data_IF_627242751337
#
_entry.id   IF_627242751337
#
_cell.length_a   1.000
_cell.length_b   1.000
_cell.length_c   1.000
_cell.angle_alpha   90.00
_cell.angle_beta   90.00
_cell.angle_gamma   90.00
#
_symmetry.space_group_name_H-M   'P 1'
#
loop_
_entity.id
_entity.type
_entity.pdbx_description
1 polymer ?
#
# COMPACT_ATOMS: atom_id res chain seq x y z
N UNK A 1 -13.76 -0.14 -50.63
CA UNK A 1 -12.67 0.26 -49.86
C UNK A 1 -12.95 0.91 -49.02
N UNK A 2 -13.99 0.76 -47.88
CA UNK A 2 -14.41 1.67 -46.84
C UNK A 2 -13.52 2.47 -46.44
N UNK A 3 -13.31 3.49 -45.48
CA UNK A 3 -12.16 4.00 -44.92
C UNK A 3 -12.73 3.92 -43.39
N UNK A 4 -11.50 2.67 -42.59
CA UNK A 4 -11.58 3.16 -41.18
C UNK A 4 -11.84 4.00 -40.72
N UNK A 5 -13.05 4.30 -40.22
CA UNK A 5 -13.66 5.58 -39.46
C UNK A 5 -12.54 6.06 -38.07
N UNK A 6 -11.42 5.98 -37.96
CA UNK A 6 -10.75 5.72 -36.62
C UNK A 6 -11.18 7.65 -36.00
N UNK A 7 -11.92 6.81 -34.88
CA UNK A 7 -12.99 8.10 -33.98
C UNK A 7 -11.68 9.38 -33.97
N UNK A 8 -11.85 10.17 -34.16
CA UNK A 8 -11.17 11.66 -34.20
C UNK A 8 -11.46 11.60 -32.78
N UNK A 9 -10.24 11.66 -31.95
CA UNK A 9 -10.68 12.06 -30.49
C UNK A 9 -11.49 13.34 -30.19
N UNK A 10 -12.47 13.11 -29.72
CA UNK A 10 -13.51 14.52 -29.43
C UNK A 10 -12.83 15.81 -29.10
N UNK A 11 -13.18 16.96 -29.27
CA UNK A 11 -12.18 18.35 -28.66
C UNK A 11 -12.50 18.44 -27.28
N UNK A 12 -11.09 18.09 -26.76
CA UNK A 12 -11.08 18.04 -24.82
C UNK A 12 -11.45 19.49 -24.62
N UNK A 13 -11.50 20.67 -25.00
CA UNK A 13 -12.63 21.82 -24.52
C UNK A 13 -14.05 21.69 -24.19
N UNK A 14 -14.80 20.34 -25.49
CA UNK A 14 -16.24 19.80 -25.16
C UNK A 14 -16.64 19.15 -23.99
N UNK A 15 -15.06 18.03 -24.08
CA UNK A 15 -15.88 17.21 -23.36
C UNK A 15 -14.62 16.01 -22.59
N UNK A 16 -13.74 16.86 -21.86
CA UNK A 16 -12.75 16.41 -21.42
C UNK A 16 -12.60 15.02 -20.53
N UNK A 17 -13.81 14.53 -20.11
CA UNK A 17 -13.72 12.89 -19.41
C UNK A 17 -13.95 12.12 -20.11
N UNK A 18 -14.35 12.31 -21.41
CA UNK A 18 -14.21 10.97 -22.61
C UNK A 18 -13.28 11.54 -23.12
N UNK A 19 -12.03 12.74 -23.58
CA UNK A 19 -10.84 12.50 -24.08
C UNK A 19 -10.41 11.30 -23.42
N UNK A 20 -9.85 11.48 -21.85
CA UNK A 20 -9.37 11.08 -21.00
C UNK A 20 -9.49 9.63 -20.80
N UNK A 21 -10.96 9.20 -21.12
CA UNK A 21 -11.42 7.81 -20.80
C UNK A 21 -10.55 6.90 -21.57
N UNK A 22 -10.51 5.50 -21.19
CA UNK A 22 -9.73 4.20 -21.86
C UNK A 22 -10.64 4.05 -23.24
N UNK A 23 -9.93 4.00 -24.49
CA UNK A 23 -11.09 3.63 -25.22
C UNK A 23 -10.17 2.46 -25.91
N UNK A 24 -10.67 1.26 -26.11
CA UNK A 24 -10.57 -0.15 -27.09
C UNK A 24 -10.09 0.06 -28.63
N UNK A 25 -10.65 0.82 -29.14
CA UNK A 25 -10.51 1.35 -30.26
C UNK A 25 -9.43 2.01 -30.76
N UNK A 26 -8.57 2.83 -29.35
CA UNK A 26 -7.45 4.22 -29.63
C UNK A 26 -6.53 3.32 -29.20
N UNK A 27 -6.49 2.88 -28.50
CA UNK A 27 -5.58 2.37 -27.09
C UNK A 27 -5.41 1.15 -26.63
N UNK A 28 -3.60 0.71 -27.24
CA UNK A 28 -3.79 -0.84 -27.05
C UNK A 28 -3.70 -1.38 -25.90
N UNK A 29 -4.01 -2.48 -25.43
CA UNK A 29 -3.74 -3.15 -24.30
C UNK A 29 -2.43 -3.00 -23.45
N UNK A 30 -1.55 -2.82 -24.51
CA UNK A 30 0.02 -2.33 -23.98
C UNK A 30 0.47 -1.18 -23.60
N UNK A 31 -0.53 -0.52 -23.80
CA UNK A 31 0.02 1.43 -23.34
C UNK A 31 -1.15 1.08 -22.33
N UNK A 32 -1.96 0.85 -22.07
CA UNK A 32 -3.12 0.19 -20.85
C UNK A 32 -2.32 -0.08 -19.83
N UNK A 33 -1.39 -1.73 -19.84
CA UNK A 33 -0.80 -2.10 -19.31
C UNK A 33 0.59 -1.59 -18.57
N UNK A 34 1.06 -0.76 -19.26
CA UNK A 34 2.34 0.16 -19.21
C UNK A 34 2.11 1.30 -18.11
N UNK A 35 1.08 1.99 -18.38
CA UNK A 35 0.30 2.76 -17.63
C UNK A 35 -0.27 2.51 -16.65
N UNK A 36 -0.58 1.43 -16.42
CA UNK A 36 -0.89 0.64 -15.36
C UNK A 36 0.03 0.49 -14.17
N UNK A 37 0.99 -0.10 -14.89
CA UNK A 37 2.52 -0.40 -14.10
C UNK A 37 3.15 0.61 -13.65
N UNK A 38 3.06 1.30 -14.15
CA UNK A 38 3.85 3.29 -13.84
C UNK A 38 2.83 3.54 -12.38
N UNK A 39 1.42 3.83 -12.51
CA UNK A 39 0.68 4.18 -11.80
C UNK A 39 1.11 3.37 -10.32
N UNK A 40 0.62 1.86 -10.59
CA UNK A 40 0.97 0.98 -9.51
C UNK A 40 1.90 1.07 -8.62
N UNK A 41 3.22 1.23 -9.56
CA UNK A 41 4.61 1.37 -8.97
C UNK A 41 4.26 2.63 -8.10
N UNK A 42 3.75 3.74 -8.36
CA UNK A 42 3.87 5.19 -7.70
C UNK A 42 3.16 5.01 -6.70
N UNK A 43 1.65 3.87 -6.55
CA UNK A 43 0.83 3.85 -5.50
C UNK A 43 1.94 3.09 -4.40
N UNK A 44 2.95 1.81 -4.67
CA UNK A 44 3.38 1.06 -3.75
C UNK A 44 4.36 1.91 -2.99
N UNK A 45 5.38 2.72 -3.85
CA UNK A 45 6.01 3.76 -3.43
C UNK A 45 5.74 4.35 -2.43
N UNK A 46 4.73 5.21 -2.92
CA UNK A 46 3.95 6.35 -1.35
C UNK A 46 3.52 5.90 -0.39
N UNK A 47 3.25 4.58 -0.63
CA UNK A 47 2.48 3.27 0.13
C UNK A 47 3.34 3.17 1.31
N UNK A 48 4.70 2.75 0.62
CA UNK A 48 5.59 2.20 1.41
C UNK A 48 6.36 3.59 1.88
N UNK A 49 6.09 4.28 1.57
CA UNK A 49 6.93 5.64 1.98
C UNK A 49 6.69 6.11 3.40
N UNK A 50 4.80 6.31 3.24
CA UNK A 50 3.83 6.75 4.39
C UNK A 50 3.71 5.58 5.41
N UNK A 51 3.96 4.23 5.35
CA UNK A 51 4.25 3.51 6.55
C UNK A 51 5.76 3.59 7.26
N UNK A 52 6.52 3.51 6.96
CA UNK A 52 8.03 3.83 7.55
C UNK A 52 7.98 5.52 7.79
N UNK A 53 7.12 6.35 6.95
CA UNK A 53 7.10 7.47 7.86
C UNK A 53 5.45 8.28 7.84
N UNK A 54 5.04 7.70 8.98
CA UNK A 54 3.54 8.13 9.12
C UNK A 54 3.57 9.24 9.40
N UNK A 55 2.03 9.90 9.76
CA UNK A 55 1.55 11.05 9.70
C UNK A 55 2.19 11.54 11.20
N UNK A 56 2.26 12.68 11.59
CA UNK A 56 3.04 13.11 12.76
C UNK A 56 4.36 12.74 13.28
N UNK A 57 5.12 11.67 12.33
CA UNK A 57 6.01 11.18 12.18
C UNK A 57 6.34 10.13 13.48
N UNK A 58 7.65 9.97 13.93
CA UNK A 58 7.99 8.92 15.01
C UNK A 58 8.88 9.60 15.81
N UNK A 59 8.75 8.85 16.95
CA UNK A 59 9.48 9.20 18.55
C UNK A 59 11.00 9.13 17.91
N UNK A 60 11.55 10.10 18.47
CA UNK A 60 13.28 10.03 17.60
C UNK A 60 14.03 9.27 19.02
N UNK A 61 13.43 9.21 20.16
CA UNK A 61 14.18 9.12 21.09
C UNK A 61 12.87 7.99 22.30
N UNK A 62 13.53 7.45 23.00
CA UNK A 62 13.09 6.67 23.85
C UNK A 62 12.76 7.34 25.54
N UNK A 63 11.77 7.09 26.16
CA UNK A 63 11.12 7.98 27.09
C UNK A 63 11.16 6.80 28.72
N UNK A 64 11.49 7.13 29.12
CA UNK A 64 11.25 6.49 30.68
C UNK A 64 10.78 7.14 31.76
N UNK A 65 10.33 6.38 32.69
CA UNK A 65 9.51 6.39 33.81
C UNK A 65 9.88 6.00 34.99
N UNK A 66 10.74 6.55 35.96
CA UNK A 66 10.53 8.27 36.32
C UNK A 66 12.03 8.24 35.10
N UNK A 67 11.71 10.16 34.92
CA UNK A 67 12.86 10.49 34.13
C UNK A 67 13.87 10.49 34.07
N UNK A 68 14.63 10.18 35.65
CA UNK A 68 16.08 9.54 35.69
C UNK A 68 16.66 8.88 35.47
N UNK A 69 15.86 8.15 34.95
CA UNK A 69 16.55 6.62 34.67
C UNK A 69 17.17 6.64 33.46
N UNK A 70 18.34 6.10 33.78
CA UNK A 70 19.55 5.79 32.62
C UNK A 70 19.89 4.18 32.22
N UNK A 71 19.32 3.02 33.15
CA UNK A 71 19.52 1.89 32.85
C UNK A 71 18.16 1.28 33.38
N UNK A 72 17.34 0.29 32.43
CA UNK A 72 16.80 -0.90 32.33
C UNK A 72 16.51 -1.66 33.08
N UNK A 73 16.75 -2.24 34.85
CA UNK A 73 17.51 -3.13 35.71
C UNK A 73 16.13 -4.04 35.49
N UNK A 74 16.24 -5.28 34.81
CA UNK A 74 15.21 -6.62 34.99
C UNK A 74 14.27 -6.65 36.19
N UNK A 75 14.81 -6.14 37.10
CA UNK A 75 13.20 -5.92 38.76
C UNK A 75 12.83 -4.78 38.31
N UNK A 76 11.70 -5.00 38.05
CA UNK A 76 10.36 -4.50 37.62
C UNK A 76 9.63 -3.33 38.07
N UNK A 77 10.42 -2.20 38.72
CA UNK A 77 9.53 -1.40 39.90
C UNK A 77 10.29 0.00 39.87
N UNK A 78 11.44 0.23 39.09
CA UNK A 78 11.91 1.29 38.67
C UNK A 78 12.40 2.19 37.47
N UNK A 79 12.68 1.64 36.49
CA UNK A 79 12.50 2.08 35.45
C UNK A 79 11.70 1.45 33.91
N UNK A 80 10.64 2.00 33.71
CA UNK A 80 10.16 1.53 32.60
C UNK A 80 9.64 2.71 31.22
N UNK A 81 10.35 1.71 30.12
CA UNK A 81 10.30 2.53 28.90
C UNK A 81 8.96 2.70 28.70
N UNK A 82 8.18 3.96 28.48
CA UNK A 82 6.71 4.16 28.36
C UNK A 82 6.46 4.14 26.94
N UNK A 83 8.21 5.20 26.00
CA UNK A 83 7.71 5.25 24.26
C UNK A 83 8.97 4.70 24.27
N UNK A 84 8.92 4.14 22.95
CA UNK A 84 9.74 3.39 22.35
C UNK A 84 10.50 4.70 21.00
N UNK A 85 11.64 4.60 20.83
CA UNK A 85 12.11 5.50 19.22
C UNK A 85 11.32 4.52 18.26
N UNK A 86 11.24 4.92 17.19
CA UNK A 86 10.81 4.52 15.62
C UNK A 86 9.05 4.27 16.09
N UNK A 87 8.70 4.66 16.99
CA UNK A 87 7.02 3.99 17.24
C UNK A 87 6.23 5.73 17.16
N UNK A 88 5.36 5.27 16.08
CA UNK A 88 4.70 6.26 15.88
C UNK A 88 3.84 7.30 16.81
N UNK A 89 4.33 8.16 16.32
CA UNK A 89 3.77 9.93 17.33
C UNK A 89 2.09 9.93 17.12
N UNK A 90 1.42 9.71 15.69
CA UNK A 90 -0.07 9.76 15.42
C UNK A 90 -0.57 8.96 16.33
N UNK A 91 0.02 7.50 16.50
CA UNK A 91 -1.01 6.35 17.54
C UNK A 91 -0.88 6.81 18.80
N UNK A 92 0.00 7.38 19.56
CA UNK A 92 0.21 8.47 21.15
C UNK A 92 -1.14 9.08 20.88
N UNK A 93 -0.90 10.00 19.93
CA UNK A 93 -2.02 11.28 20.09
C UNK A 93 -3.63 11.20 19.59
N UNK A 94 -4.05 9.82 18.76
CA UNK A 94 -5.42 9.46 17.83
C UNK A 94 -5.21 8.19 17.60
N UNK A 95 -4.78 7.22 18.07
CA UNK A 95 -5.17 5.89 18.08
C UNK A 95 -5.93 5.07 16.85
N UNK A 96 -7.32 5.71 16.64
CA UNK A 96 -8.31 5.21 15.86
C UNK A 96 -7.61 5.81 14.50
N UNK A 97 -7.09 6.93 14.47
CA UNK A 97 -6.80 7.83 13.25
C UNK A 97 -5.19 6.94 12.50
N UNK A 98 -4.98 6.25 13.41
CA UNK A 98 -3.20 6.11 13.05
C UNK A 98 -3.86 4.60 12.89
N UNK A 99 -4.74 3.90 13.04
CA UNK A 99 -5.21 2.83 12.90
C UNK A 99 -6.13 2.44 11.36
N UNK A 100 -6.82 3.76 11.28
CA UNK A 100 -7.21 3.52 9.73
C UNK A 100 -6.63 3.88 9.03
N UNK A 101 -5.51 4.75 9.31
CA UNK A 101 -4.80 5.31 8.48
C UNK A 101 -3.79 4.36 7.94
N UNK A 102 -3.33 3.31 8.28
CA UNK A 102 -2.66 2.15 8.45
C UNK A 102 -2.69 1.13 7.80
N UNK A 103 -4.36 0.84 7.90
CA UNK A 103 -5.50 0.14 7.48
C UNK A 103 -5.43 0.45 5.92
N UNK A 104 -5.94 1.47 5.47
CA UNK A 104 -6.15 2.25 3.76
C UNK A 104 -5.18 2.18 3.36
N UNK A 105 -3.53 2.84 3.58
CA UNK A 105 -2.53 2.29 3.14
C UNK A 105 -1.98 1.02 2.64
N UNK A 106 -2.22 0.00 3.93
CA UNK A 106 -2.05 -1.77 3.62
C UNK A 106 -2.80 -1.50 3.07
N UNK A 107 -3.80 -1.33 2.64
CA UNK A 107 -5.23 -2.04 1.46
C UNK A 107 -4.81 -1.50 0.45
N UNK A 108 -4.69 -0.16 0.07
CA UNK A 108 -3.74 0.39 -1.12
C UNK A 108 -2.65 -0.30 -1.62
N UNK A 109 -1.18 -0.66 -0.75
CA UNK A 109 -0.76 -1.21 -1.00
C UNK A 109 -0.57 -2.47 -1.69
N UNK A 110 -1.21 -2.99 -1.07
CA UNK A 110 -1.64 -4.53 -1.82
C UNK A 110 -2.50 -4.32 -2.86
N UNK A 111 -3.14 -3.64 -2.81
CA UNK A 111 -4.29 -3.53 -4.12
C UNK A 111 -3.33 -3.20 -5.68
N UNK A 112 -2.44 -2.20 -5.04
CA UNK A 112 -1.27 -1.79 -6.16
C UNK A 112 -0.20 -3.05 -6.60
N UNK A 113 0.44 -3.98 -5.79
CA UNK A 113 1.26 -4.85 -5.71
C UNK A 113 0.92 -5.87 -6.79
N UNK A 114 -0.41 -6.44 -5.83
CA UNK A 114 -1.34 -7.08 -6.65
C UNK A 114 -1.98 -6.92 -7.99
N UNK A 115 -1.74 -5.95 -8.25
CA UNK A 115 -2.03 -5.23 -9.62
C UNK A 115 -0.88 -5.09 -10.80
N UNK A 116 0.12 -5.28 -10.15
CA UNK A 116 1.29 -5.57 -10.63
C UNK A 116 2.02 -6.86 -10.90
N UNK A 117 1.24 -7.45 -9.76
CA UNK A 117 1.42 -9.05 -10.03
C UNK A 117 0.90 -9.69 -11.59
N UNK A 118 -0.74 -9.17 -11.29
CA UNK A 118 -1.16 -9.91 -12.48
C UNK A 118 -0.68 -9.19 -13.83
N UNK A 119 -0.51 -7.66 -13.65
CA UNK A 119 -0.15 -6.89 -15.32
C UNK A 119 1.94 -7.63 -15.81
N UNK A 120 2.20 -8.75 -14.88
CA UNK A 120 3.26 -9.02 -15.13
C UNK A 120 3.23 -10.90 -15.14
N UNK A 121 2.15 -11.21 -15.13
CA UNK A 121 2.06 -12.45 -15.01
C UNK A 121 2.65 -12.44 -16.80
N UNK A 122 2.89 -14.33 -17.06
CA UNK A 122 4.02 -14.44 -18.33
C UNK A 122 4.48 -13.69 -19.16
N UNK A 123 5.26 -12.99 -18.29
CA UNK A 123 7.00 -12.04 -19.00
C UNK A 123 7.79 -13.10 -18.80
N UNK A 124 8.61 -12.92 -19.38
CA UNK A 124 10.17 -13.57 -19.88
C UNK A 124 11.01 -13.23 -18.07
N UNK A 125 10.35 -12.22 -17.53
CA UNK A 125 11.36 -12.11 -15.98
C UNK A 125 10.65 -11.96 -15.08
N UNK A 126 9.36 -13.11 -14.93
CA UNK A 126 8.36 -13.29 -14.17
C UNK A 126 9.14 -13.77 -12.92
N UNK A 127 10.07 -14.60 -12.87
CA UNK A 127 10.65 -15.22 -11.66
C UNK A 127 11.01 -14.17 -10.42
N UNK A 128 11.74 -13.77 -11.09
CA UNK A 128 12.88 -12.03 -10.62
C UNK A 128 11.77 -10.72 -10.05
N UNK A 129 10.94 -10.78 -10.60
CA UNK A 129 9.57 -9.76 -10.63
C UNK A 129 8.92 -10.27 -9.41
N UNK A 130 8.56 -11.96 -9.15
CA UNK A 130 7.62 -12.30 -8.12
C UNK A 130 8.59 -12.43 -7.14
N UNK A 131 9.84 -12.57 -6.65
CA UNK A 131 10.95 -12.72 -5.68
C UNK A 131 10.78 -10.56 -5.28
N UNK A 132 10.57 -10.34 -5.97
CA UNK A 132 10.95 -9.19 -5.69
C UNK A 132 9.43 -8.42 -5.26
N UNK A 133 8.43 -8.37 -5.77
CA UNK A 133 6.88 -8.35 -5.10
C UNK A 133 7.03 -9.38 -3.55
N UNK A 134 7.49 -10.56 -3.37
CA UNK A 134 6.91 -10.98 -2.04
C UNK A 134 8.10 -10.24 -0.96
N UNK A 135 9.36 -10.30 -1.56
CA UNK A 135 10.14 -9.23 -0.68
C UNK A 135 9.59 -7.96 -0.29
N UNK A 136 9.26 -6.98 -1.20
CA UNK A 136 8.85 -5.98 -1.01
C UNK A 136 7.33 -6.08 -0.07
N UNK A 137 6.31 -6.92 -0.29
CA UNK A 137 5.51 -6.81 0.35
C UNK A 137 5.99 -7.50 2.06
N UNK A 138 6.71 -8.37 2.11
CA UNK A 138 7.37 -8.89 3.58
C UNK A 138 8.29 -7.08 4.29
N UNK A 139 9.06 -6.68 3.29
CA UNK A 139 9.66 -5.86 3.89
C UNK A 139 8.82 -4.26 4.33
N UNK A 140 7.77 -4.37 3.75
CA UNK A 140 6.22 -3.39 4.48
C UNK A 140 5.89 -4.43 5.24
N UNK A 141 5.57 -4.99 5.64
CA UNK A 141 5.05 -6.17 6.95
C UNK A 141 5.53 -5.56 7.85
N UNK A 142 6.70 -5.81 7.92
CA UNK A 142 8.20 -5.67 8.61
C UNK A 142 8.07 -3.95 9.07
N UNK A 143 8.20 -3.30 8.04
CA UNK A 143 7.95 -1.72 8.59
C UNK A 143 6.96 -1.37 9.51
N UNK A 144 5.53 -1.59 8.89
CA UNK A 144 4.53 -0.74 9.64
C UNK A 144 4.96 -1.81 11.24
N UNK A 145 5.40 -2.96 10.89
CA UNK A 145 5.00 -3.45 12.44
C UNK A 145 6.58 -2.84 13.26
N UNK A 146 7.43 -2.31 12.81
CA UNK A 146 8.51 -1.33 13.77
C UNK A 146 8.12 -0.14 13.95
N UNK A 147 6.97 0.62 13.15
CA UNK A 147 6.58 2.03 13.40
C UNK A 147 5.50 1.79 14.74
N UNK A 148 4.77 0.58 14.68
CA UNK A 148 3.79 0.36 15.60
C UNK A 148 4.02 0.02 17.63
N UNK A 149 3.63 0.74 18.03
CA UNK A 149 4.12 0.78 19.74
C UNK A 149 3.74 -0.89 19.98
N UNK A 150 4.41 -1.30 20.97
CA UNK A 150 4.40 -2.68 20.98
C UNK A 150 3.21 -3.18 22.14
N UNK A 151 2.46 -4.31 21.89
CA UNK A 151 1.46 -4.51 22.11
C UNK A 151 0.11 -4.48 21.44
N UNK A 152 0.31 -3.22 21.06
CA UNK A 152 -0.92 -2.65 20.29
C UNK A 152 -0.91 -3.30 18.67
N UNK A 153 -0.44 -4.19 18.33
CA UNK A 153 -0.56 -4.71 16.92
C UNK A 153 -1.63 -5.58 16.26
N UNK A 154 -3.11 -5.45 15.72
CA UNK A 154 -4.05 -6.48 15.32
C UNK A 154 -3.51 -6.62 13.96
N UNK A 155 -2.31 -7.77 14.27
CA UNK A 155 -1.83 -8.79 13.30
C UNK A 155 -3.20 -9.15 12.35
N UNK A 156 -4.57 -9.52 12.79
CA UNK A 156 -5.70 -9.82 11.62
C UNK A 156 -5.87 -8.78 11.20
N UNK A 157 -6.05 -7.28 11.45
CA UNK A 157 -6.18 -6.33 10.54
C UNK A 157 -5.00 -6.06 9.64
N UNK A 158 -3.90 -6.00 10.10
CA UNK A 158 -3.33 -5.91 8.51
C UNK A 158 -3.31 -7.25 7.74
N UNK A 159 -3.78 -8.39 8.17
CA UNK A 159 -3.42 -9.15 7.58
C UNK A 159 -5.17 -9.59 6.63
N UNK A 160 -6.21 -8.62 7.11
CA UNK A 160 -7.48 -9.04 6.22
C UNK A 160 -7.05 -7.41 5.25
N UNK A 161 -6.10 -6.39 5.44
CA UNK A 161 -5.90 -5.79 4.23
C UNK A 161 -5.15 -6.17 3.32
N UNK A 162 -3.86 -7.09 3.31
CA UNK A 162 -3.43 -7.74 2.57
C UNK A 162 -4.24 -9.26 1.73
N UNK A 163 -5.14 -9.79 2.36
CA UNK A 163 -6.07 -10.66 1.86
C UNK A 163 -7.49 -9.97 0.90
N UNK A 164 -8.15 -8.83 1.59
CA UNK A 164 -9.13 -8.26 1.13
C UNK A 164 -9.23 -8.03 -0.76
N UNK A 165 -8.17 -7.34 -1.04
CA UNK A 165 -7.77 -6.90 -2.37
C UNK A 165 -7.54 -7.99 -3.47
N UNK A 166 -7.46 -9.50 -3.24
CA UNK A 166 -7.06 -10.36 -3.67
C UNK A 166 -8.44 -11.19 -3.68
N UNK A 167 -9.24 -10.92 -2.83
CA UNK A 167 -10.57 -11.90 -2.63
C UNK A 167 -11.50 -11.10 -3.38
N UNK A 168 -11.62 -9.69 -3.28
CA UNK A 168 -12.63 -8.85 -4.47
C UNK A 168 -12.14 -8.74 -5.65
N UNK A 169 -11.00 -9.41 -5.83
CA UNK A 169 -10.70 -9.47 -7.29
C UNK A 169 -10.98 -10.87 -8.19
N UNK A 170 -10.86 -12.10 -7.07
CA UNK A 170 -11.17 -13.15 -7.35
C UNK A 170 -12.91 -13.16 -7.79
N UNK A 171 -13.33 -12.47 -6.43
CA UNK A 171 -15.07 -12.08 -6.88
C UNK A 171 -15.51 -11.49 -7.74
N UNK A 172 -14.85 -10.34 -8.48
CA UNK A 172 -15.25 -9.60 -9.42
C UNK A 172 -14.80 -10.75 -10.62
N UNK A 173 -13.84 -10.86 -10.86
CA UNK A 173 -13.69 -11.86 -12.28
C UNK A 173 -14.54 -13.28 -12.34
N UNK A 174 -14.68 -13.74 -11.27
CA UNK A 174 -16.09 -14.50 -11.08
C UNK A 174 -17.57 -14.44 -11.90
N UNK A 175 -17.79 -13.26 -10.89
CA UNK A 175 -19.14 -12.73 -11.14
C UNK A 175 -19.63 -12.48 -12.46
N UNK A 176 -17.95 -11.65 -13.15
CA UNK A 176 -17.81 -11.20 -14.59
C UNK A 176 -18.13 -12.46 -15.68
N UNK A 177 -17.63 -13.62 -15.16
CA UNK A 177 -17.59 -15.19 -16.28
C UNK A 177 -18.65 -15.57 -15.87
N UNK A 178 -19.72 -15.28 -14.67
CA UNK A 178 -21.32 -16.24 -15.12
C UNK A 178 -22.56 -14.81 -15.30
N UNK A 179 -21.72 -13.67 -15.77
CA UNK A 179 -22.94 -12.83 -16.78
C UNK A 179 -22.27 -12.81 -18.19
#
# INVERSE_FOLDING_TARGET
MAADQRNIPENPARNFNEYFRFNLRRDTPSDARNTLLVVTTLIVAVTFQAAVNPPAGVWQDDKYSPANCTVVTSDHNDCTIIRYAGTSILHSRNGAGYDIFIFLNSLAFSAATNTILYLLLDSPYQTEVLISIYSTNFAYGASVAAVQPPKTMNWGLLSAAFMLPYFLRVFSNIIKRYR
#
